data_IF_129107743564
#
_entry.id   IF_129107743564
#
_cell.length_a   1.000
_cell.length_b   1.000
_cell.length_c   1.000
_cell.angle_alpha   90.00
_cell.angle_beta   90.00
_cell.angle_gamma   90.00
#
_symmetry.space_group_name_H-M   'P 1'
#
loop_
_entity.id
_entity.type
_entity.pdbx_description
1 polymer ?
#
# COMPACT_ATOMS: atom_id res chain seq x y z
N UNK A 1 -18.19 1.38 -20.22
CA UNK A 1 -17.90 1.74 -19.00
C UNK A 1 -16.52 2.22 -19.17
N UNK A 2 -15.55 3.32 -18.47
CA UNK A 2 -14.52 4.02 -19.18
C UNK A 2 -13.34 3.29 -18.13
N UNK A 3 -12.23 3.17 -18.44
CA UNK A 3 -11.09 2.41 -17.94
C UNK A 3 -10.01 3.27 -19.01
N UNK A 4 -8.79 3.21 -18.75
CA UNK A 4 -7.22 3.45 -19.27
C UNK A 4 -6.87 2.33 -18.81
N UNK A 5 -5.53 1.97 -19.74
CA UNK A 5 -4.53 0.89 -19.12
C UNK A 5 -2.96 2.06 -19.65
N UNK A 6 -2.59 1.20 -18.37
CA UNK A 6 -1.23 1.91 -18.24
C UNK A 6 -0.18 0.64 -18.62
N UNK A 7 1.13 1.23 -18.13
CA UNK A 7 2.33 0.41 -18.13
C UNK A 7 3.00 -0.08 -16.49
N UNK A 8 2.49 0.76 -15.80
CA UNK A 8 2.60 0.28 -14.19
C UNK A 8 2.32 -1.52 -14.09
N UNK A 9 3.18 -2.24 -13.15
CA UNK A 9 3.12 -3.22 -12.61
C UNK A 9 2.98 -3.56 -11.30
N UNK A 10 2.15 -4.70 -10.72
CA UNK A 10 2.19 -4.91 -9.41
C UNK A 10 3.73 -5.26 -9.62
N UNK A 11 4.33 -4.73 -7.70
CA UNK A 11 5.49 -4.71 -6.92
C UNK A 11 5.43 -6.49 -7.36
N UNK A 12 6.72 -6.69 -7.85
CA UNK A 12 7.52 -7.91 -7.99
C UNK A 12 8.20 -7.89 -6.27
N UNK A 13 8.25 -9.51 -5.98
CA UNK A 13 9.39 -9.64 -4.60
C UNK A 13 10.24 -9.63 -5.06
N UNK A 14 10.79 -8.94 -3.69
CA UNK A 14 12.65 -8.39 -3.71
C UNK A 14 13.03 -9.62 -3.25
N UNK A 15 12.94 -10.53 -2.42
CA UNK A 15 13.88 -11.71 -1.45
C UNK A 15 12.90 -11.31 -0.48
N UNK A 16 13.64 -12.27 0.21
CA UNK A 16 13.94 -12.27 2.23
C UNK A 16 14.94 -11.59 2.30
N UNK A 17 14.92 -10.47 4.04
CA UNK A 17 15.96 -10.36 4.26
C UNK A 17 17.15 -11.11 4.34
N UNK A 18 18.11 -10.36 3.68
CA UNK A 18 19.36 -11.08 3.69
C UNK A 18 20.35 -11.18 5.08
N UNK A 19 21.06 -11.82 5.47
CA UNK A 19 22.01 -11.83 7.02
C UNK A 19 22.74 -10.19 6.78
N UNK A 20 23.24 -9.78 5.90
CA UNK A 20 23.86 -8.73 5.56
C UNK A 20 23.04 -6.94 6.30
N UNK A 21 22.01 -6.88 5.94
CA UNK A 21 21.02 -6.23 5.99
C UNK A 21 20.34 -6.28 7.83
N UNK A 22 20.39 -7.10 8.52
CA UNK A 22 20.20 -7.25 9.76
C UNK A 22 20.55 -6.29 10.51
N UNK A 23 21.94 -6.61 10.72
CA UNK A 23 22.24 -5.70 12.14
C UNK A 23 21.74 -3.90 11.59
N UNK A 24 21.70 -3.38 10.41
CA UNK A 24 21.23 -2.33 9.80
C UNK A 24 20.00 -1.67 10.48
N UNK A 25 19.02 -2.92 9.73
CA UNK A 25 17.65 -2.57 10.09
C UNK A 25 17.24 -2.74 11.92
N UNK A 26 18.21 -3.64 12.61
CA UNK A 26 17.62 -3.59 13.68
C UNK A 26 18.05 -2.52 14.45
N UNK A 27 19.42 -1.92 14.13
CA UNK A 27 19.72 -0.87 14.47
C UNK A 27 18.63 0.38 14.07
N UNK A 28 18.36 0.50 12.57
CA UNK A 28 17.04 1.63 12.72
C UNK A 28 15.72 1.41 13.25
N UNK A 29 15.55 0.34 13.45
CA UNK A 29 14.19 -0.40 14.44
C UNK A 29 14.46 0.51 15.56
N UNK A 30 15.72 0.02 16.48
CA UNK A 30 15.93 0.61 17.69
C UNK A 30 15.61 2.41 17.51
N UNK A 31 16.16 2.92 16.99
CA UNK A 31 16.09 4.37 16.40
C UNK A 31 14.60 5.22 16.45
N UNK A 32 13.72 4.46 15.93
CA UNK A 32 12.67 4.00 15.74
C UNK A 32 11.62 3.79 16.96
N UNK A 33 12.57 3.64 17.82
CA UNK A 33 11.98 3.48 19.54
C UNK A 33 11.09 1.72 19.45
N UNK A 34 11.11 1.36 18.93
CA UNK A 34 10.61 -0.16 18.62
C UNK A 34 11.06 -1.07 19.65
N UNK A 35 10.46 -2.12 20.70
CA UNK A 35 11.11 -2.60 21.51
C UNK A 35 12.08 -3.82 21.40
N UNK A 36 12.66 -4.25 22.05
CA UNK A 36 14.08 -5.31 21.43
C UNK A 36 13.04 -6.89 20.98
N UNK A 37 11.94 -6.67 21.70
CA UNK A 37 11.28 -8.55 21.52
C UNK A 37 10.32 -8.01 20.20
N UNK A 38 10.09 -6.60 19.91
CA UNK A 38 9.19 -6.46 18.63
C UNK A 38 10.12 -6.74 17.76
N UNK A 39 11.63 -5.45 17.66
CA UNK A 39 12.50 -5.90 16.51
C UNK A 39 13.04 -7.46 16.12
N UNK A 40 13.19 -8.24 16.81
CA UNK A 40 13.17 -9.44 16.83
C UNK A 40 11.96 -10.11 15.93
N UNK A 41 11.12 -10.11 16.24
CA UNK A 41 9.67 -10.46 15.52
C UNK A 41 9.59 -9.71 14.49
N UNK A 42 9.88 -8.91 14.37
CA UNK A 42 9.94 -7.97 12.61
C UNK A 42 11.02 -8.74 12.08
N UNK A 43 12.39 -8.32 12.78
CA UNK A 43 13.02 -9.53 11.81
C UNK A 43 12.60 -10.96 11.40
N UNK A 44 12.08 -11.73 12.24
CA UNK A 44 11.73 -12.72 12.00
C UNK A 44 10.68 -12.74 10.39
N UNK A 45 9.98 -11.89 10.73
CA UNK A 45 9.08 -11.81 9.41
C UNK A 45 9.69 -11.29 8.81
N UNK A 46 10.44 -10.48 8.51
CA UNK A 46 11.46 -10.37 6.63
C UNK A 46 11.98 -11.24 6.64
N UNK A 47 12.56 -12.30 7.41
CA UNK A 47 13.05 -13.11 6.92
C UNK A 47 12.12 -14.57 6.85
N UNK A 48 11.04 -14.48 6.43
CA UNK A 48 10.08 -15.02 5.83
C UNK A 48 9.42 -14.58 4.88
N UNK A 49 9.31 -13.57 5.03
CA UNK A 49 8.60 -12.57 3.67
C UNK A 49 9.20 -12.93 2.45
N UNK A 50 8.58 -12.77 1.45
CA UNK A 50 9.57 -12.41 -0.14
C UNK A 50 9.52 -11.10 -0.35
N UNK A 51 9.09 -9.94 0.38
CA UNK A 51 9.17 -8.73 0.08
C UNK A 51 10.24 -7.90 1.18
N UNK A 52 10.79 -8.41 1.89
CA UNK A 52 11.46 -8.86 2.77
C UNK A 52 12.81 -7.95 2.65
N UNK A 53 13.26 -8.27 1.70
CA UNK A 53 14.73 -7.58 1.17
C UNK A 53 14.48 -5.94 0.96
N UNK A 54 13.51 -5.82 0.19
CA UNK A 54 12.83 -4.31 0.27
C UNK A 54 12.33 -3.43 1.02
N UNK A 55 11.43 -4.29 2.14
CA UNK A 55 11.36 -3.35 3.13
C UNK A 55 12.66 -2.71 3.95
N UNK A 56 13.72 -4.46 4.47
CA UNK A 56 14.69 -3.91 4.54
C UNK A 56 15.34 -2.70 3.95
N UNK A 57 15.78 -2.48 2.86
CA UNK A 57 16.04 -1.77 2.16
C UNK A 57 15.62 -0.26 2.55
N UNK A 58 14.75 -0.04 2.49
CA UNK A 58 13.56 0.76 2.93
C UNK A 58 13.89 1.10 4.25
N UNK A 59 14.17 0.30 5.16
CA UNK A 59 13.81 0.90 6.94
C UNK A 59 16.10 1.57 7.12
N UNK A 60 16.37 0.73 6.10
CA UNK A 60 18.53 0.72 5.96
C UNK A 60 18.28 2.27 5.81
N UNK A 61 17.70 2.64 4.74
CA UNK A 61 18.15 4.07 3.96
C UNK A 61 17.28 5.24 5.06
N UNK A 62 16.83 4.64 5.92
CA UNK A 62 16.39 5.91 6.57
C UNK A 62 15.38 7.10 6.40
N UNK A 63 14.94 7.08 4.85
CA UNK A 63 14.68 8.10 4.29
C UNK A 63 13.28 8.44 4.89
N UNK A 64 12.35 7.28 4.82
CA UNK A 64 10.64 7.89 5.34
C UNK A 64 11.21 7.48 7.02
N UNK A 65 11.81 7.34 7.73
CA UNK A 65 11.63 7.18 9.10
C UNK A 65 11.05 7.91 10.07
N UNK A 66 11.65 9.78 9.62
CA UNK A 66 10.37 10.37 10.10
C UNK A 66 9.05 11.31 9.60
N UNK A 67 8.21 10.19 8.80
CA UNK A 67 7.10 10.54 8.24
C UNK A 67 6.19 10.37 9.39
N UNK A 68 5.56 10.84 9.70
CA UNK A 68 3.82 10.50 11.04
C UNK A 68 3.51 8.99 10.12
N UNK A 69 3.03 7.96 11.48
CA UNK A 69 2.65 6.73 11.26
C UNK A 69 3.66 5.66 10.81
N UNK A 70 4.72 5.78 9.94
CA UNK A 70 6.04 5.24 9.88
C UNK A 70 6.15 4.03 11.02
N UNK A 71 6.08 4.31 12.30
CA UNK A 71 5.94 3.35 13.61
C UNK A 71 5.06 2.24 13.54
N UNK A 72 4.13 2.68 13.32
CA UNK A 72 2.60 1.52 13.62
C UNK A 72 2.66 0.99 11.46
N UNK A 73 3.51 1.62 10.28
CA UNK A 73 3.42 0.76 9.50
C UNK A 73 4.65 -0.25 9.85
N UNK A 74 5.87 -0.05 10.13
CA UNK A 74 6.48 -1.32 10.27
C UNK A 74 6.17 -2.10 11.65
N UNK A 75 4.79 -2.15 12.24
CA UNK A 75 4.81 -2.75 13.35
C UNK A 75 3.40 -4.18 12.45
N UNK A 76 3.61 -3.53 11.43
CA UNK A 76 2.70 -4.86 10.42
C UNK A 76 4.12 -5.99 9.96
N UNK A 77 4.70 -5.66 9.60
CA UNK A 77 6.29 -6.47 9.32
C UNK A 77 6.30 -7.47 10.80
N UNK A 78 5.84 -7.14 11.76
CA UNK A 78 5.20 -8.32 13.31
C UNK A 78 4.56 -9.58 12.64
N UNK A 79 3.80 -9.68 11.60
CA UNK A 79 2.66 -10.34 11.63
C UNK A 79 2.98 -10.90 10.18
N UNK A 80 3.69 -11.21 9.99
CA UNK A 80 4.20 -12.87 8.88
C UNK A 80 3.94 -13.70 9.31
N UNK A 81 3.31 -15.18 8.72
CA UNK A 81 2.51 -16.03 9.05
C UNK A 81 2.03 -16.52 7.81
N UNK A 82 2.01 -18.21 7.97
CA UNK A 82 1.50 -18.97 6.70
C UNK A 82 0.12 -18.51 6.32
N UNK A 83 -0.84 -17.46 7.80
CA UNK A 83 -1.87 -17.50 7.67
C UNK A 83 -2.74 -16.15 7.01
N UNK A 84 -1.49 -15.33 7.04
CA UNK A 84 -1.12 -13.49 6.82
C UNK A 84 -0.14 -13.14 7.15
N UNK A 85 -0.01 -12.56 5.99
CA UNK A 85 1.80 -11.97 5.56
C UNK A 85 1.26 -10.43 4.96
N UNK A 86 1.42 -9.14 5.86
CA UNK A 86 1.12 -8.08 5.60
C UNK A 86 2.63 -7.22 4.54
N UNK A 87 3.44 -7.94 5.02
CA UNK A 87 4.93 -7.12 4.06
C UNK A 87 4.53 -6.89 2.76
N UNK A 88 3.79 -7.54 1.25
CA UNK A 88 3.58 -6.76 0.11
C UNK A 88 2.35 -5.45 0.53
N UNK A 89 1.68 -5.44 1.36
CA UNK A 89 1.51 -4.11 1.85
C UNK A 89 2.35 -3.12 2.23
N UNK A 90 2.91 -3.65 3.29
CA UNK A 90 3.39 -2.47 3.44
C UNK A 90 4.73 -2.01 2.68
N UNK A 91 5.28 -3.46 1.88
CA UNK A 91 5.94 -2.77 0.29
C UNK A 91 5.83 -1.86 0.00
N UNK A 92 4.91 -1.90 -0.81
CA UNK A 92 3.59 -1.10 -1.61
C UNK A 92 3.33 0.50 -0.79
N UNK A 93 3.61 0.57 0.45
CA UNK A 93 2.93 1.69 1.12
C UNK A 93 4.56 2.94 0.92
N UNK A 94 5.59 2.03 1.58
CA UNK A 94 7.04 1.89 1.35
C UNK A 94 7.52 3.05 -0.10
N UNK A 95 7.21 2.10 -1.09
CA UNK A 95 7.52 2.41 -2.61
C UNK A 95 6.98 3.88 -2.74
N UNK A 96 5.45 3.85 -2.74
CA UNK A 96 4.61 4.28 -3.04
C UNK A 96 5.01 6.04 -2.37
N UNK A 97 5.13 5.61 -1.19
CA UNK A 97 5.25 7.14 -0.56
C UNK A 97 6.77 7.75 -0.60
N UNK A 98 8.04 6.93 -1.15
CA UNK A 98 9.23 7.25 -1.90
C UNK A 98 9.11 7.41 -3.24
N UNK A 99 8.26 7.06 -3.78
CA UNK A 99 7.85 7.75 -5.24
C UNK A 99 7.07 9.12 -5.08
N UNK A 100 6.51 9.18 -4.59
CA UNK A 100 5.51 10.82 -3.26
C UNK A 100 6.81 11.82 -3.02
N UNK A 101 7.84 11.21 -2.59
CA UNK A 101 9.43 11.97 -2.01
C UNK A 101 9.97 12.46 -3.10
N UNK A 102 10.38 11.61 -3.95
CA UNK A 102 10.86 11.65 -4.97
C UNK A 102 10.54 13.03 -5.70
N UNK A 103 9.07 12.93 -6.19
CA UNK A 103 8.21 13.73 -6.92
C UNK A 103 8.46 14.85 -6.14
N UNK A 104 8.73 15.48 -4.98
CA UNK A 104 8.84 16.74 -4.04
C UNK A 104 7.49 16.62 -3.53
N UNK A 105 6.59 15.87 -3.03
CA UNK A 105 5.49 16.26 -2.60
C UNK A 105 5.60 15.88 -0.89
N UNK A 106 5.33 17.17 0.07
CA UNK A 106 5.02 17.13 1.02
C UNK A 106 4.09 16.93 1.89
N UNK A 107 4.06 16.57 3.62
CA UNK A 107 2.87 16.45 4.17
C UNK A 107 2.92 15.05 3.77
N UNK A 108 3.58 13.87 3.77
CA UNK A 108 3.28 12.81 3.40
C UNK A 108 3.28 11.92 5.04
N UNK A 109 2.48 10.94 5.17
CA UNK A 109 1.96 10.29 6.58
C UNK A 109 1.72 8.92 5.99
N UNK A 110 1.72 8.24 6.59
CA UNK A 110 1.19 6.32 7.08
C UNK A 110 0.18 6.37 7.74
N UNK A 111 -0.72 5.09 7.52
CA UNK A 111 -1.21 4.91 8.61
C UNK A 111 -2.08 5.92 9.22
N UNK A 112 -3.34 6.57 8.88
CA UNK A 112 -4.28 6.75 9.09
C UNK A 112 -5.83 6.36 9.16
N UNK A 113 -6.32 6.12 9.87
CA UNK A 113 -7.71 5.07 10.45
C UNK A 113 -8.85 6.00 11.21
N UNK A 114 -9.96 6.35 10.74
CA UNK A 114 -11.18 7.02 11.25
C UNK A 114 -12.25 5.79 11.23
N UNK A 115 -12.19 5.28 11.60
CA UNK A 115 -12.77 4.25 11.46
C UNK A 115 -14.52 4.50 11.57
N UNK A 116 -15.07 5.02 12.19
CA UNK A 116 -16.20 5.96 12.50
C UNK A 116 -16.69 6.63 11.07
N UNK A 117 -15.82 7.26 10.30
CA UNK A 117 -16.12 7.67 8.98
C UNK A 117 -16.10 6.75 7.70
N UNK A 118 -15.55 5.16 7.79
CA UNK A 118 -14.65 4.03 7.11
C UNK A 118 -13.72 4.89 6.56
N UNK A 119 -12.92 5.03 6.65
CA UNK A 119 -11.71 5.95 6.32
C UNK A 119 -10.55 4.97 6.95
N UNK A 120 -9.62 4.08 6.13
CA UNK A 120 -8.80 3.58 6.79
C UNK A 120 -7.17 4.25 5.39
N UNK A 121 -6.44 4.37 4.79
CA UNK A 121 -5.32 5.72 4.60
C UNK A 121 -4.09 4.83 4.77
N UNK A 122 -3.60 3.98 4.26
CA UNK A 122 -2.32 3.31 3.99
C UNK A 122 -1.22 4.85 4.37
N UNK A 123 -1.31 5.50 2.77
CA UNK A 123 -0.20 6.48 2.74
C UNK A 123 -1.41 7.74 2.59
N UNK A 124 -0.58 8.64 2.77
CA UNK A 124 -1.47 10.31 2.96
C UNK A 124 -0.71 11.19 2.60
N UNK A 125 -1.19 12.68 1.67
CA UNK A 125 -0.54 13.94 1.97
C UNK A 125 -1.80 14.46 3.09
N UNK A 126 -0.81 15.62 3.82
CA UNK A 126 -1.97 16.41 4.84
C UNK A 126 -0.96 18.01 4.68
N UNK A 127 -1.88 18.83 4.43
CA UNK A 127 -1.41 19.99 4.43
C UNK A 127 -2.88 20.68 5.66
N UNK A 128 -1.90 20.87 7.02
CA UNK A 128 -2.88 21.49 8.08
C UNK A 128 -3.54 19.95 8.35
N UNK A 129 -4.90 20.15 8.61
CA UNK A 129 -6.28 19.43 9.07
C UNK A 129 -6.51 18.71 7.98
N UNK A 130 -5.83 19.57 6.38
CA UNK A 130 -7.00 18.82 4.91
C UNK A 130 -6.14 17.71 4.79
N UNK A 131 -6.53 16.28 4.21
CA UNK A 131 -6.45 15.47 3.83
C UNK A 131 -5.82 15.68 2.31
N UNK A 132 -5.27 16.15 1.31
CA UNK A 132 -4.88 16.28 0.03
C UNK A 132 -5.39 15.21 -1.06
N UNK A 133 -4.60 14.39 -0.33
CA UNK A 133 -4.42 12.94 -1.17
C UNK A 133 -4.50 11.58 0.03
N UNK A 134 -5.43 10.73 -0.43
CA UNK A 134 -5.52 9.62 0.40
C UNK A 134 -5.21 8.18 -0.42
N UNK A 135 -4.60 7.24 -0.45
CA UNK A 135 -3.92 5.89 -0.68
C UNK A 135 -4.90 4.82 0.30
N UNK A 136 -5.17 4.19 -0.23
CA UNK A 136 -5.42 1.96 0.69
C UNK A 136 -4.81 1.62 -1.20
N UNK A 137 -3.97 0.91 -0.05
CA UNK A 137 -2.65 -0.16 -1.33
C UNK A 137 -3.50 -1.53 -0.38
N UNK A 138 -3.77 -2.58 -1.46
CA UNK A 138 -3.82 -3.73 -1.29
C UNK A 138 -2.58 -4.86 -2.09
N UNK A 139 -2.66 -5.99 -1.84
CA UNK A 139 -1.86 -7.11 -2.03
C UNK A 139 -2.83 -7.80 -2.56
N UNK A 140 -3.39 -8.49 -3.69
CA UNK A 140 -4.48 -9.54 -4.55
C UNK A 140 -3.44 -10.34 -4.94
N UNK A 141 -3.80 -11.38 -4.49
CA UNK A 141 -3.74 -13.34 -4.87
C UNK A 141 -3.87 -13.22 -6.81
N UNK A 142 -5.20 -12.94 -6.90
CA UNK A 142 -5.46 -12.99 -8.10
C UNK A 142 -6.80 -12.33 -8.69
N UNK A 143 -7.28 -12.11 -9.76
CA UNK A 143 -8.31 -11.32 -10.55
C UNK A 143 -9.28 -11.39 -9.94
N UNK A 144 -9.96 -12.66 -9.74
CA UNK A 144 -10.91 -13.12 -9.03
C UNK A 144 -11.25 -12.93 -7.39
N UNK A 145 -10.43 -12.43 -6.88
CA UNK A 145 -10.41 -12.37 -5.70
C UNK A 145 -10.09 -10.58 -5.76
N UNK A 146 -10.18 -9.74 -6.79
CA UNK A 146 -10.92 -8.31 -6.68
C UNK A 146 -11.70 -7.77 -6.31
N UNK A 147 -12.96 -9.01 -6.27
CA UNK A 147 -14.67 -8.65 -5.96
C UNK A 147 -14.77 -8.57 -4.41
N UNK A 148 -14.08 -9.17 -3.79
CA UNK A 148 -13.93 -8.95 -1.98
C UNK A 148 -13.25 -7.60 -1.70
N UNK A 149 -11.85 -8.27 -2.03
CA UNK A 149 -10.74 -6.84 -1.95
C UNK A 149 -11.39 -5.04 -2.00
N UNK A 150 -11.80 -4.84 -3.49
CA UNK A 150 -12.56 -3.86 -3.52
C UNK A 150 -13.58 -3.39 -3.24
N UNK A 151 -14.89 -4.57 -2.61
CA UNK A 151 -15.47 -4.54 -1.60
C UNK A 151 -15.41 -3.98 -0.65
N UNK A 152 -13.95 -4.44 0.00
CA UNK A 152 -13.99 -4.00 1.55
C UNK A 152 -13.31 -2.78 1.67
N UNK A 153 -12.23 -2.38 0.56
CA UNK A 153 -12.16 -0.85 0.58
C UNK A 153 -13.32 0.05 0.33
N UNK A 154 -14.14 -0.20 -0.36
CA UNK A 154 -15.36 0.51 -0.84
C UNK A 154 -16.29 1.03 -0.03
N UNK A 155 -16.01 -0.32 1.34
CA UNK A 155 -17.75 -0.19 2.46
C UNK A 155 -17.19 0.07 3.41
N UNK A 156 -15.41 -0.02 3.45
CA UNK A 156 -14.90 -0.01 4.71
C UNK A 156 -13.85 0.72 5.48
N UNK A 157 -13.16 1.22 3.91
CA UNK A 157 -11.86 2.05 4.08
C UNK A 157 -11.68 3.28 3.40
N UNK A 158 -12.58 3.48 1.87
CA UNK A 158 -12.61 4.83 1.32
C UNK A 158 -14.02 5.01 1.09
N UNK A 159 -14.75 4.93 2.12
CA UNK A 159 -16.02 5.20 1.87
C UNK A 159 -15.95 6.58 2.61
N UNK A 160 -15.79 6.98 3.58
CA UNK A 160 -15.66 8.67 4.44
C UNK A 160 -15.01 9.51 3.31
N UNK A 161 -15.36 10.91 3.75
CA UNK A 161 -14.46 11.93 2.92
C UNK A 161 -13.49 12.24 2.84
N UNK A 162 -12.56 12.99 2.66
CA UNK A 162 -11.59 13.70 2.65
C UNK A 162 -11.52 15.17 1.92
N UNK A 163 -10.51 15.99 2.15
CA UNK A 163 -10.63 17.41 1.55
C UNK A 163 -10.52 17.12 -0.27
N UNK A 164 -9.65 16.03 -0.54
CA UNK A 164 -8.88 15.73 -1.34
C UNK A 164 -9.40 14.23 -2.68
N UNK A 165 -7.97 13.63 -3.25
CA UNK A 165 -8.29 13.01 -4.37
C UNK A 165 -7.66 10.88 -3.32
N UNK A 166 -9.25 10.40 -3.23
CA UNK A 166 -9.00 9.49 -2.94
C UNK A 166 -8.10 8.03 -3.90
N UNK A 167 -7.55 7.21 -3.73
CA UNK A 167 -7.00 6.25 -4.71
C UNK A 167 -6.95 5.21 -3.90
N UNK A 168 -7.17 3.90 -4.55
CA UNK A 168 -7.48 2.37 -4.35
C UNK A 168 -5.74 2.22 -5.21
N UNK A 169 -4.65 1.36 -4.81
CA UNK A 169 -3.73 1.15 -5.51
C UNK A 169 -3.95 -0.70 -5.33
N UNK A 170 -4.09 -1.42 -6.16
CA UNK A 170 -4.09 -2.67 -6.07
C UNK A 170 -2.82 -3.55 -6.65
N UNK A 171 -2.30 -3.99 -6.18
CA UNK A 171 -1.33 -5.10 -6.62
C UNK A 171 -1.80 -6.65 -7.57
N UNK A 172 -1.91 -6.99 -8.54
CA UNK A 172 -2.67 -8.31 -8.91
C UNK A 172 -1.76 -9.42 -9.29
N UNK A 173 -1.79 -10.50 -8.80
CA UNK A 173 -0.64 -11.11 -9.13
C UNK A 173 -1.36 -12.71 -10.46
N UNK A 174 -1.92 -11.65 -11.47
CA UNK A 174 -2.35 -11.95 -12.62
C UNK A 174 -2.02 -11.60 -13.79
N UNK A 175 -2.75 -11.76 -14.70
CA UNK A 175 -2.36 -10.72 -16.03
C UNK A 175 -3.65 -10.37 -15.94
N UNK A 176 -3.48 -9.15 -17.15
CA UNK A 176 -5.04 -8.08 -17.32
C UNK A 176 -6.03 -8.98 -17.99
N UNK A 177 -5.75 -10.49 -18.59
CA UNK A 177 -6.98 -11.28 -19.37
C UNK A 177 -7.56 -11.80 -18.80
N UNK A 178 -7.15 -12.06 -17.33
CA UNK A 178 -8.01 -12.62 -16.45
C UNK A 178 -9.19 -11.59 -15.48
N UNK A 179 -8.77 -10.56 -16.44
CA UNK A 179 -10.25 -9.28 -15.59
C UNK A 179 -11.19 -9.41 -16.22
N UNK A 180 -12.70 -9.57 -16.02
CA UNK A 180 -14.30 -9.99 -16.82
C UNK A 180 -14.77 -8.35 -16.69
N UNK A 181 -15.74 -8.16 -17.55
CA UNK A 181 -16.24 -6.97 -18.03
C UNK A 181 -16.96 -6.68 -16.36
N UNK A 182 -17.65 -8.42 -16.18
CA UNK A 182 -18.43 -8.12 -14.50
C UNK A 182 -17.71 -7.72 -13.76
N UNK A 183 -16.18 -8.23 -13.30
CA UNK A 183 -15.35 -7.40 -12.26
C UNK A 183 -15.58 -5.97 -12.31
N UNK A 184 -14.66 -5.58 -13.68
CA UNK A 184 -14.47 -4.16 -14.00
C UNK A 184 -16.24 -3.84 -14.05
N UNK A 185 -16.92 -4.07 -14.05
CA UNK A 185 -18.84 -3.61 -13.44
C UNK A 185 -18.74 -3.12 -12.03
N UNK A 186 -18.15 -4.16 -11.52
CA UNK A 186 -18.44 -3.91 -9.70
C UNK A 186 -17.36 -2.93 -9.48
N UNK A 187 -16.19 -3.31 -9.99
CA UNK A 187 -14.97 -1.83 -9.18
C UNK A 187 -15.16 -0.65 -9.60
N UNK A 188 -16.10 -0.41 -10.94
CA UNK A 188 -16.43 1.43 -11.47
C UNK A 188 -17.66 1.38 -10.87
N UNK A 189 -18.50 0.66 -10.25
CA UNK A 189 -19.62 1.04 -9.94
C UNK A 189 -18.95 1.58 -8.33
N UNK A 190 -18.01 0.87 -6.91
CA UNK A 190 -17.35 1.12 -6.51
C UNK A 190 -16.83 2.47 -6.11
N UNK A 191 -15.64 2.37 -7.15
CA UNK A 191 -14.86 3.49 -7.74
C UNK A 191 -16.10 4.68 -7.37
N UNK A 192 -17.20 4.56 -8.04
CA UNK A 192 -17.85 6.23 -8.22
C UNK A 192 -18.67 5.75 -6.32
N UNK A 193 -18.58 4.94 -6.03
CA UNK A 193 -19.33 4.97 -4.68
C UNK A 193 -18.34 6.28 -3.72
N UNK A 194 -17.35 5.99 -3.45
CA UNK A 194 -16.36 6.02 -2.68
C UNK A 194 -15.89 7.54 -3.76
N UNK A 195 -16.08 7.78 -4.35
CA UNK A 195 -15.16 8.94 -5.71
C UNK A 195 -13.92 9.18 -5.33
N UNK A 196 -13.28 7.50 -5.67
CA UNK A 196 -11.94 6.95 -5.34
C UNK A 196 -11.13 6.22 -7.23
N UNK A 197 -10.34 6.88 -7.17
CA UNK A 197 -9.66 6.00 -8.60
C UNK A 197 -9.34 4.75 -7.88
N UNK A 198 -9.46 3.52 -8.50
CA UNK A 198 -9.17 2.61 -8.40
C UNK A 198 -8.07 2.17 -9.58
N UNK A 199 -6.79 1.42 -9.58
CA UNK A 199 -5.40 1.43 -10.14
C UNK A 199 -5.17 0.09 -9.64
N UNK A 200 -5.53 -0.75 -10.72
CA UNK A 200 -5.26 -2.56 -10.53
C UNK A 200 -4.02 -2.35 -11.53
N UNK A 201 -2.78 -3.05 -10.74
CA UNK A 201 -1.24 -3.40 -11.73
C UNK A 201 -1.70 -4.48 -11.42
N UNK A 202 -1.39 -5.40 -12.85
CA UNK A 202 -1.10 -6.91 -13.18
C UNK A 202 0.36 -6.99 -12.75
N UNK A 203 0.35 -8.45 -13.47
CA UNK A 203 1.94 -8.19 -14.16
C UNK A 203 2.64 -7.74 -15.27
N UNK A 204 1.26 -7.65 -16.19
CA UNK A 204 1.17 -7.56 -17.31
C UNK A 204 1.04 -5.78 -18.03
N UNK A 205 0.67 -5.47 -16.76
CA UNK A 205 0.40 -3.13 -16.89
C UNK A 205 -0.45 -3.40 -15.95
N UNK A 206 -1.11 -2.29 -15.76
CA UNK A 206 -2.19 -1.71 -15.51
C UNK A 206 -3.36 -1.26 -16.02
N UNK A 207 -4.82 -1.76 -14.77
CA UNK A 207 -6.08 -0.36 -15.75
C UNK A 207 -6.55 0.31 -13.91
N UNK A 208 -6.56 1.92 -15.27
CA UNK A 208 -7.49 2.81 -13.87
C UNK A 208 -8.78 2.84 -14.29
N UNK A 209 -9.67 2.65 -13.04
CA UNK A 209 -10.91 3.26 -13.46
C UNK A 209 -11.55 4.22 -12.45
N UNK A 210 -11.53 5.28 -12.62
CA UNK A 210 -12.49 5.67 -13.92
C UNK A 210 -11.20 5.95 -14.75
N UNK A 211 -11.29 5.64 -16.42
CA UNK A 211 -10.36 6.29 -17.65
C UNK A 211 -9.87 7.06 -16.77
N UNK A 212 -8.60 7.43 -16.66
CA UNK A 212 -7.57 8.77 -16.49
C UNK A 212 -7.81 9.19 -15.13
N UNK A 213 -8.66 8.20 -14.18
CA UNK A 213 -8.60 9.05 -12.91
C UNK A 213 -6.88 9.37 -12.28
N UNK A 214 -7.10 10.28 -12.01
CA UNK A 214 -6.07 10.83 -11.32
C UNK A 214 -5.62 9.65 -10.37
N UNK A 215 -4.21 9.29 -10.24
CA UNK A 215 -3.22 8.29 -9.09
C UNK A 215 -2.40 9.02 -8.29
N UNK A 216 -2.10 10.05 -8.63
CA UNK A 216 -0.82 11.37 -7.73
C UNK A 216 -1.25 12.31 -7.70
N UNK A 217 -1.24 13.09 -6.34
CA UNK A 217 -1.84 14.49 -5.92
C UNK A 217 -0.96 15.45 -6.74
#
# INVERSE_FOLDING_TARGET
MDYSEGDEKASQPTGRLQPDQEAVVAEQLAKSKMAPHDIEKCLTGLRKSEYGAGIAKYISEGKLSHLPGYSELLSQCKQVSKASDMSPAVYMAMEHAADLQARGVKGLAFEWKVPGDGLDLDVLVRSGDRIEYGAQLKDVNSASSLNSATRGIAEKQLIGNIDGQKVAILDVHDTKAALTDKILGRIAHRARITNATFVLRFRDGSITVPANGPTYP
#
